data_IF_760755365347
#
_entry.id   IF_760755365347
#
_cell.length_a   1.000
_cell.length_b   1.000
_cell.length_c   1.000
_cell.angle_alpha   90.00
_cell.angle_beta   90.00
_cell.angle_gamma   90.00
#
_symmetry.space_group_name_H-M   'P 1'
#
loop_
_entity.id
_entity.type
_entity.pdbx_description
1 polymer ?
#
# COMPACT_ATOMS: atom_id res chain seq x y z
N UNK A 1 17.56 -6.84 13.94
CA UNK A 1 16.70 -6.98 12.20
C UNK A 1 16.58 -5.12 12.64
N UNK A 2 17.05 -4.84 10.93
CA UNK A 2 16.82 -3.20 11.23
C UNK A 2 15.65 -2.86 10.00
N UNK A 3 14.81 -2.25 10.15
CA UNK A 3 13.50 -1.30 9.26
C UNK A 3 13.67 -0.23 9.33
N UNK A 4 13.50 -0.19 7.57
CA UNK A 4 13.15 1.34 7.14
C UNK A 4 11.82 1.28 6.23
N UNK A 5 11.21 2.73 6.85
CA UNK A 5 10.20 2.66 6.06
C UNK A 5 10.11 4.06 5.32
N UNK A 6 9.50 3.83 4.03
CA UNK A 6 10.05 5.40 3.03
C UNK A 6 8.06 5.75 2.48
N UNK A 7 8.30 7.02 2.31
CA UNK A 7 7.21 8.04 2.00
C UNK A 7 7.79 8.44 0.90
N UNK A 8 6.73 8.55 -0.40
CA UNK A 8 6.94 9.52 -1.10
C UNK A 8 5.73 10.87 -1.80
N UNK A 9 6.27 11.72 -1.41
CA UNK A 9 5.11 13.13 -2.05
C UNK A 9 6.11 13.63 -2.76
N UNK A 10 4.66 13.95 -3.97
CA UNK A 10 4.93 15.11 -5.07
C UNK A 10 5.16 16.33 -4.35
N UNK A 11 5.94 17.55 -4.80
CA UNK A 11 5.61 19.42 -3.89
C UNK A 11 4.10 19.49 -4.46
N UNK A 12 3.39 19.05 -5.08
CA UNK A 12 2.39 19.31 -5.08
C UNK A 12 1.23 18.74 -4.61
N UNK A 13 1.74 17.94 -3.67
CA UNK A 13 0.74 17.03 -2.39
C UNK A 13 0.27 18.44 -1.95
N UNK A 14 -1.24 17.77 -1.83
CA UNK A 14 -2.11 18.43 -0.51
C UNK A 14 -1.34 18.28 0.98
N UNK A 15 -1.07 19.57 1.32
CA UNK A 15 -0.79 19.79 2.85
C UNK A 15 -0.88 19.33 4.13
N UNK A 16 -2.14 18.92 4.08
CA UNK A 16 -3.81 18.51 4.68
C UNK A 16 -3.27 16.49 5.28
N UNK A 17 -2.86 16.22 3.40
CA UNK A 17 -2.88 14.94 3.19
C UNK A 17 -1.50 14.44 4.03
N UNK A 18 -0.24 15.47 3.41
CA UNK A 18 1.13 15.03 4.06
C UNK A 18 0.93 15.12 5.62
N UNK A 19 0.28 16.34 6.24
CA UNK A 19 0.29 16.49 7.29
C UNK A 19 -0.41 15.40 8.43
N UNK A 20 -1.53 14.78 7.88
CA UNK A 20 -2.50 13.82 8.51
C UNK A 20 -1.42 12.16 8.29
N UNK A 21 -0.77 12.12 6.95
CA UNK A 21 -0.24 10.87 7.62
C UNK A 21 1.12 11.10 8.22
N UNK A 22 1.49 11.41 8.80
CA UNK A 22 3.04 12.20 9.39
C UNK A 22 2.61 11.99 10.91
N UNK A 23 0.98 13.18 11.11
CA UNK A 23 0.65 12.63 12.62
C UNK A 23 0.17 11.07 13.03
N UNK A 24 -0.40 10.41 11.90
CA UNK A 24 -0.59 8.89 12.34
C UNK A 24 0.56 7.71 12.07
N UNK A 25 1.32 8.40 11.54
CA UNK A 25 2.87 7.69 11.53
C UNK A 25 3.95 8.03 12.69
N UNK A 26 3.61 9.25 13.43
CA UNK A 26 4.15 9.56 14.57
C UNK A 26 3.80 9.18 15.75
N UNK A 27 2.11 8.74 15.77
CA UNK A 27 1.18 8.68 16.99
C UNK A 27 1.27 7.28 17.11
N UNK A 28 2.06 6.09 15.85
CA UNK A 28 1.90 4.87 15.75
C UNK A 28 3.69 4.05 16.34
N UNK A 29 4.02 5.60 16.60
CA UNK A 29 5.83 5.25 16.97
C UNK A 29 6.72 4.73 15.69
N UNK A 30 6.03 5.07 14.46
CA UNK A 30 6.55 4.43 13.05
C UNK A 30 7.65 6.04 12.72
N UNK A 31 9.12 5.34 12.12
CA UNK A 31 10.18 6.07 11.98
C UNK A 31 10.02 5.87 10.51
N UNK A 32 9.70 6.82 9.80
CA UNK A 32 9.45 7.35 8.34
C UNK A 32 10.27 8.41 7.77
N UNK A 33 10.86 7.90 6.89
CA UNK A 33 11.76 8.75 5.84
C UNK A 33 10.89 9.25 4.47
N UNK A 34 10.42 10.61 5.06
CA UNK A 34 9.79 11.21 3.67
C UNK A 34 10.76 11.94 2.84
N UNK A 35 10.69 11.45 1.62
CA UNK A 35 11.22 12.18 0.22
C UNK A 35 10.09 12.92 -0.49
N UNK A 36 10.44 14.27 0.16
CA UNK A 36 9.36 15.35 -1.21
C UNK A 36 9.97 16.01 -2.56
N UNK A 37 9.50 14.94 -3.35
CA UNK A 37 10.46 15.21 -4.76
C UNK A 37 8.99 14.61 -5.82
N UNK A 38 9.41 15.40 -7.23
CA UNK A 38 8.55 14.50 -7.91
C UNK A 38 9.50 13.61 -8.67
N UNK A 39 9.28 12.33 -8.64
CA UNK A 39 10.10 11.38 -8.94
C UNK A 39 8.85 10.12 -9.78
N UNK A 40 8.79 9.16 -10.58
CA UNK A 40 7.71 8.72 -10.49
C UNK A 40 8.12 7.16 -9.47
N UNK A 41 6.80 6.91 -9.35
CA UNK A 41 7.07 6.00 -8.02
C UNK A 41 7.63 4.77 -8.15
N UNK A 42 7.73 3.96 -8.79
CA UNK A 42 8.72 2.48 -9.36
C UNK A 42 9.64 3.10 -9.14
N UNK A 43 10.28 3.99 -9.92
CA UNK A 43 11.93 4.54 -10.06
C UNK A 43 12.23 5.14 -8.73
N UNK A 44 11.26 5.41 -8.05
CA UNK A 44 11.90 5.97 -6.67
C UNK A 44 12.13 4.75 -5.76
N UNK A 45 11.43 3.55 -5.59
CA UNK A 45 11.18 2.48 -5.02
C UNK A 45 12.04 1.80 -5.34
N UNK A 46 13.34 1.82 -6.44
CA UNK A 46 13.95 1.13 -7.19
C UNK A 46 15.31 1.34 -6.77
N UNK A 47 15.23 2.74 -6.28
CA UNK A 47 16.54 3.62 -6.05
C UNK A 47 16.74 3.11 -4.12
N UNK A 48 15.23 3.29 -3.63
CA UNK A 48 15.43 3.20 -2.32
C UNK A 48 16.00 1.23 -1.84
N UNK A 49 15.36 0.09 -2.65
CA UNK A 49 15.68 -0.90 -2.53
C UNK A 49 17.58 -1.15 -3.23
N UNK A 50 17.79 -0.60 -3.83
CA UNK A 50 19.23 -0.79 -4.07
C UNK A 50 20.35 -0.11 -2.93
N UNK A 51 20.02 1.29 -2.50
CA UNK A 51 20.54 2.12 -1.37
C UNK A 51 20.60 1.20 0.05
N UNK A 52 19.23 0.84 0.46
CA UNK A 52 19.29 0.90 1.81
C UNK A 52 20.11 -0.84 2.32
N UNK A 53 20.22 -1.06 3.77
CA UNK A 53 20.88 -1.47 4.44
C UNK A 53 20.46 -2.15 5.40
N UNK A 54 18.77 -2.13 5.41
CA UNK A 54 17.87 -2.77 6.11
C UNK A 54 17.60 -3.95 5.64
N UNK A 55 17.61 -5.02 7.52
CA UNK A 55 16.97 -6.54 6.88
C UNK A 55 15.25 -5.93 6.11
N UNK A 56 14.53 -5.23 6.32
CA UNK A 56 13.33 -5.12 5.83
C UNK A 56 12.84 -3.58 5.08
N UNK A 57 12.78 -3.45 4.04
CA UNK A 57 11.97 -2.24 3.62
C UNK A 57 10.70 -2.06 3.39
N UNK A 58 10.16 -0.93 4.04
CA UNK A 58 8.55 -0.55 4.03
C UNK A 58 8.48 0.88 2.86
N UNK A 59 7.58 0.38 2.37
CA UNK A 59 6.71 1.73 1.71
C UNK A 59 5.46 1.94 2.23
N UNK A 60 5.20 3.40 2.14
CA UNK A 60 3.89 3.79 2.45
C UNK A 60 3.44 4.76 1.35
N UNK A 61 2.37 4.91 1.22
CA UNK A 61 1.93 5.70 -0.03
C UNK A 61 1.31 6.81 0.80
N UNK A 62 1.62 7.79 0.65
CA UNK A 62 0.84 9.26 1.20
C UNK A 62 -0.39 9.43 1.63
N UNK A 63 -1.33 8.92 0.73
CA UNK A 63 -2.48 7.96 0.70
C UNK A 63 -3.03 7.01 1.57
N UNK A 64 -2.16 6.54 2.01
CA UNK A 64 -1.85 5.13 3.17
C UNK A 64 -1.73 5.44 4.47
N UNK A 65 -2.58 4.83 5.20
CA UNK A 65 -2.45 4.89 6.64
C UNK A 65 -2.19 3.49 7.36
N UNK A 66 -1.23 3.12 8.29
CA UNK A 66 -1.97 2.38 9.04
C UNK A 66 -3.03 2.35 10.21
N UNK A 67 -3.94 1.83 10.41
CA UNK A 67 -4.87 2.20 11.33
C UNK A 67 -4.40 1.40 12.80
N UNK A 68 -3.30 0.85 12.58
CA UNK A 68 -2.70 0.65 13.92
C UNK A 68 -1.58 -0.06 14.42
N UNK A 69 -0.80 -0.13 15.60
CA UNK A 69 1.09 -0.42 14.91
C UNK A 69 1.09 -1.87 14.28
N UNK A 70 0.13 -2.81 14.91
CA UNK A 70 0.49 -4.09 14.68
C UNK A 70 -0.04 -4.51 13.17
N UNK A 71 -0.09 -3.93 12.53
CA UNK A 71 -0.67 -4.30 11.25
C UNK A 71 1.05 -4.05 10.64
N UNK A 72 1.59 -3.24 11.23
CA UNK A 72 3.01 -3.13 10.24
C UNK A 72 3.84 -3.72 11.02
N UNK A 73 3.72 -4.30 12.26
CA UNK A 73 4.85 -5.33 13.28
C UNK A 73 4.29 -6.69 12.78
N UNK A 74 3.52 -6.76 12.20
CA UNK A 74 3.01 -8.35 11.33
C UNK A 74 3.38 -8.11 10.34
N UNK A 75 3.86 -7.24 9.34
CA UNK A 75 4.13 -7.32 8.27
C UNK A 75 5.58 -7.13 8.04
N UNK A 76 6.37 -6.54 9.21
CA UNK A 76 7.75 -6.59 9.40
C UNK A 76 8.03 -8.39 9.46
N UNK A 77 7.30 -8.89 11.14
CA UNK A 77 7.58 -9.95 11.28
C UNK A 77 7.10 -11.17 10.07
N UNK A 78 5.99 -11.57 9.33
CA UNK A 78 5.63 -11.93 8.51
C UNK A 78 7.23 -11.96 7.36
N UNK A 79 7.61 -10.55 7.12
CA UNK A 79 8.91 -10.59 6.02
C UNK A 79 10.11 -11.06 6.41
N UNK A 80 10.07 -11.28 7.99
CA UNK A 80 11.64 -12.05 8.76
C UNK A 80 11.38 -13.60 8.81
N UNK A 81 9.86 -13.59 8.98
CA UNK A 81 9.79 -15.16 9.17
C UNK A 81 10.06 -16.15 7.81
N UNK A 82 9.57 -15.70 6.69
CA UNK A 82 9.34 -15.92 5.47
C UNK A 82 9.92 -15.88 4.25
N UNK A 83 11.05 -14.60 4.82
CA UNK A 83 12.31 -14.41 3.66
C UNK A 83 11.47 -13.53 2.63
N UNK A 84 10.31 -12.97 2.64
CA UNK A 84 9.53 -12.47 1.62
C UNK A 84 8.99 -10.95 1.77
N UNK A 85 7.45 -10.47 0.88
CA UNK A 85 7.17 -9.49 0.90
C UNK A 85 5.59 -9.82 1.05
N UNK A 86 4.67 -8.37 1.58
CA UNK A 86 3.62 -8.28 1.58
C UNK A 86 2.80 -6.40 1.27
N UNK A 87 1.76 -6.81 0.79
CA UNK A 87 1.26 -5.52 0.67
C UNK A 87 -0.23 -6.04 0.29
N UNK A 88 -1.04 -4.53 0.12
CA UNK A 88 -2.58 -4.56 -0.23
C UNK A 88 -2.86 -5.19 -1.41
N UNK A 89 -3.80 -6.28 -1.82
CA UNK A 89 -3.67 -6.77 -2.62
C UNK A 89 -4.67 -5.91 -3.87
N UNK A 90 -4.23 -5.34 -4.85
CA UNK A 90 -4.60 -4.80 -5.92
C UNK A 90 -4.95 -5.66 -7.03
N UNK A 91 -6.01 -5.73 -8.18
CA UNK A 91 -5.64 -5.56 -9.36
C UNK A 91 -4.96 -4.85 -10.43
N UNK A 92 -3.99 -5.69 -11.23
CA UNK A 92 -3.75 -5.36 -12.44
C UNK A 92 -4.73 -4.38 -13.30
N UNK A 93 -4.12 -3.15 -13.11
CA UNK A 93 -4.93 -1.76 -14.42
C UNK A 93 -4.27 -2.23 -16.16
N UNK A 94 -2.95 -3.15 -16.10
CA UNK A 94 -2.64 -3.24 -17.38
C UNK A 94 -3.07 -4.72 -18.44
N UNK A 95 -3.28 -5.51 -17.39
CA UNK A 95 -4.04 -6.21 -18.18
C UNK A 95 -5.82 -6.62 -18.35
N UNK A 96 -6.24 -7.30 -19.10
CA UNK A 96 -7.63 -7.62 -19.75
C UNK A 96 -7.81 -8.95 -20.19
N UNK A 97 -8.21 -9.50 -19.70
CA UNK A 97 -9.26 -9.26 -18.71
C UNK A 97 -8.26 -9.06 -16.87
N UNK A 98 -8.80 -8.00 -16.12
CA UNK A 98 -7.80 -7.82 -14.71
C UNK A 98 -8.19 -8.93 -13.78
N UNK A 99 -7.50 -10.07 -13.73
CA UNK A 99 -7.39 -11.11 -13.34
C UNK A 99 -5.86 -11.64 -12.42
N UNK A 100 -5.11 -10.65 -12.89
CA UNK A 100 -3.80 -11.11 -11.90
C UNK A 100 -3.96 -9.90 -10.69
N UNK A 101 -4.00 -10.75 -10.03
CA UNK A 101 -3.70 -9.99 -8.16
C UNK A 101 -2.86 -10.07 -7.74
N UNK A 102 -2.25 -8.31 -7.17
CA UNK A 102 -0.59 -8.69 -7.09
C UNK A 102 -0.39 -7.57 -5.64
N UNK A 103 0.75 -7.69 -5.06
CA UNK A 103 0.75 -7.19 -3.39
C UNK A 103 1.30 -5.45 -3.99
N UNK A 104 0.17 -4.45 -4.30
CA UNK A 104 0.34 -3.08 -4.74
C UNK A 104 1.50 -2.64 -3.73
N UNK A 105 2.16 -1.00 -3.66
CA UNK A 105 3.21 -0.69 -3.23
C UNK A 105 2.50 0.02 -2.17
N UNK A 106 1.30 0.71 -2.51
CA UNK A 106 0.84 1.93 -1.44
C UNK A 106 0.83 1.08 0.30
N UNK A 107 0.70 -0.24 0.51
CA UNK A 107 1.39 -0.68 2.06
C UNK A 107 2.02 -1.76 1.36
N UNK A 108 3.72 -1.78 1.37
CA UNK A 108 4.43 -2.97 1.33
C UNK A 108 5.59 -3.02 2.19
N UNK A 109 5.95 -3.86 1.89
CA UNK A 109 7.25 -4.48 2.98
C UNK A 109 7.62 -5.28 2.42
N UNK A 110 9.12 -5.06 2.13
CA UNK A 110 9.97 -6.60 2.02
C UNK A 110 10.93 -6.95 2.78
N UNK A 111 11.57 -7.88 2.47
CA UNK A 111 13.12 -8.63 2.71
C UNK A 111 13.81 -8.35 2.09
N UNK A 112 14.92 -7.71 2.44
CA UNK A 112 15.70 -6.82 1.38
C UNK A 112 16.26 -8.11 0.64
N UNK A 113 16.92 -9.46 0.85
CA UNK A 113 17.13 -10.29 -0.30
C UNK A 113 16.78 -10.92 -0.66
N UNK A 114 15.75 -11.00 -0.43
CA UNK A 114 14.83 -11.88 -1.46
C UNK A 114 14.72 -10.71 -2.64
N UNK A 115 14.18 -9.47 -2.91
CA UNK A 115 14.83 -8.56 -4.29
C UNK A 115 15.69 -9.15 -4.76
N UNK A 116 17.39 -9.10 -3.85
CA UNK A 116 18.07 -9.58 -4.94
C UNK A 116 18.05 -11.12 -5.33
N UNK A 117 17.55 -11.94 -4.40
CA UNK A 117 17.18 -13.58 -5.08
C UNK A 117 16.49 -13.51 -5.91
N UNK A 118 15.63 -12.36 -6.02
CA UNK A 118 14.54 -12.48 -7.56
C UNK A 118 15.54 -11.70 -8.35
N UNK A 119 16.73 -11.28 -8.70
CA UNK A 119 17.40 -10.84 -9.62
C UNK A 119 16.73 -9.51 -9.69
N UNK A 120 16.49 -8.24 -8.55
CA UNK A 120 16.05 -7.07 -8.23
C UNK A 120 14.93 -6.79 -9.44
N UNK A 121 13.82 -7.26 -9.16
CA UNK A 121 12.85 -6.87 -10.04
C UNK A 121 12.57 -5.73 -9.88
N UNK A 122 12.08 -5.02 -11.18
CA UNK A 122 11.97 -3.62 -11.48
C UNK A 122 10.25 -3.55 -10.55
N UNK A 123 10.62 -2.31 -9.62
CA UNK A 123 9.00 -1.83 -9.15
C UNK A 123 8.43 -0.84 -10.25
N UNK A 124 8.93 -0.48 -11.09
CA UNK A 124 8.35 0.70 -12.14
C UNK A 124 7.25 -0.50 -13.01
N UNK A 125 6.14 0.70 -13.43
CA UNK A 125 5.20 0.10 -14.27
C UNK A 125 5.66 -0.07 -15.66
N UNK A 126 5.62 -0.66 -16.31
CA UNK A 126 5.66 -1.45 -17.57
C UNK A 126 4.64 -0.84 -18.32
N UNK A 127 4.13 0.05 -19.26
CA UNK A 127 3.26 0.14 -20.29
C UNK A 127 2.47 -0.85 -20.65
N UNK A 128 0.99 -1.41 -20.52
CA UNK A 128 0.38 -2.95 -21.23
C UNK A 128 0.79 -4.09 -20.77
N UNK A 129 1.34 -4.04 -19.88
CA UNK A 129 1.75 -5.15 -19.05
C UNK A 129 2.01 -5.40 -17.62
N UNK A 130 2.61 -3.93 -17.10
CA UNK A 130 2.53 -4.34 -15.63
C UNK A 130 2.13 -2.91 -14.91
N UNK A 131 1.64 -2.91 -13.04
CA UNK A 131 1.57 -1.97 -12.62
C UNK A 131 2.88 -1.63 -11.80
N UNK A 132 2.55 -0.68 -11.28
CA UNK A 132 4.07 -0.21 -10.10
C UNK A 132 3.65 -1.31 -9.02
N UNK A 133 4.93 -1.81 -8.64
CA UNK A 133 5.38 -3.10 -8.41
C UNK A 133 4.51 -4.52 -8.65
N UNK A 134 4.15 -4.47 -10.04
CA UNK A 134 3.36 -5.79 -9.75
C UNK A 134 4.55 -7.21 -10.67
N UNK A 135 5.50 -6.52 -11.05
CA UNK A 135 6.64 -7.32 -11.56
C UNK A 135 7.48 -7.94 -10.51
N UNK A 136 7.41 -7.50 -9.13
CA UNK A 136 7.86 -7.53 -8.23
C UNK A 136 7.01 -9.65 -8.10
N UNK A 137 5.66 -9.31 -7.76
CA UNK A 137 4.99 -10.19 -7.55
C UNK A 137 5.11 -11.35 -9.01
N UNK A 138 5.28 -10.87 -9.88
CA UNK A 138 5.27 -11.58 -11.08
C UNK A 138 6.37 -12.64 -11.09
N UNK A 139 7.80 -11.93 -10.87
CA UNK A 139 9.09 -12.53 -10.62
C UNK A 139 9.06 -13.65 -9.09
N UNK A 140 8.11 -13.24 -8.21
CA UNK A 140 7.68 -14.12 -6.93
C UNK A 140 7.17 -15.68 -7.49
N UNK A 141 5.84 -15.42 -8.56
CA UNK A 141 5.11 -16.60 -8.55
C UNK A 141 5.84 -17.56 -9.60
N UNK A 142 6.93 -16.89 -10.78
CA UNK A 142 7.79 -17.41 -11.62
C UNK A 142 9.10 -18.41 -10.25
N UNK A 143 9.73 -17.74 -9.65
CA UNK A 143 10.34 -18.56 -8.81
C UNK A 143 9.48 -19.34 -7.48
N UNK A 144 8.38 -19.39 -7.82
CA UNK A 144 7.55 -20.07 -6.54
C UNK A 144 7.57 -19.66 -4.95
N UNK A 145 8.10 -18.27 -4.83
CA UNK A 145 7.97 -17.86 -3.73
C UNK A 145 6.53 -17.46 -3.30
N UNK A 146 6.33 -17.70 -2.19
CA UNK A 146 5.07 -17.58 -1.96
C UNK A 146 5.14 -15.79 -0.92
N UNK A 147 4.28 -15.15 -1.28
CA UNK A 147 4.09 -13.55 -0.55
C UNK A 147 2.54 -13.53 -0.15
N UNK A 148 2.21 -12.61 0.26
CA UNK A 148 1.37 -12.34 1.33
C UNK A 148 0.47 -11.18 0.39
N UNK A 149 -0.75 -11.33 0.36
CA UNK A 149 -1.34 -9.91 0.32
C UNK A 149 -2.58 -9.72 1.01
N UNK A 150 -2.93 -8.37 1.31
CA UNK A 150 -3.92 -7.78 2.39
C UNK A 150 -5.30 -7.77 1.72
N UNK A 151 -6.45 -8.65 1.72
CA UNK A 151 -7.78 -8.65 0.98
C UNK A 151 -8.19 -7.00 1.30
N UNK A 152 -8.87 -6.37 0.82
CA UNK A 152 -10.13 -5.44 1.24
C UNK A 152 -11.39 -5.86 1.69
N UNK A 153 -11.70 -5.09 2.81
CA UNK A 153 -12.32 -5.88 3.87
C UNK A 153 -14.03 -4.69 3.53
N UNK A 154 -13.42 -3.56 3.33
CA UNK A 154 -14.26 -2.83 3.54
C UNK A 154 -14.30 -1.27 2.37
N UNK A 155 -15.06 -0.28 1.80
CA UNK A 155 -14.47 1.00 1.42
C UNK A 155 -16.00 2.11 1.46
N UNK A 156 -15.03 3.29 1.40
CA UNK A 156 -16.66 4.38 1.58
C UNK A 156 -17.53 4.51 0.45
N UNK A 157 -16.90 4.58 -0.27
CA UNK A 157 -17.83 4.96 -1.52
C UNK A 157 -17.15 4.49 -3.34
N UNK A 158 -17.74 4.21 -3.94
CA UNK A 158 -17.81 4.41 -5.61
C UNK A 158 -16.58 5.10 -6.18
N UNK A 159 -15.81 4.70 -7.01
CA UNK A 159 -15.43 5.82 -7.80
C UNK A 159 -16.53 6.43 -9.07
N UNK A 160 -16.37 7.29 -9.75
CA UNK A 160 -17.01 7.96 -10.42
C UNK A 160 -17.45 6.90 -11.28
N UNK A 161 -16.92 6.28 -12.21
CA UNK A 161 -16.74 4.82 -12.63
C UNK A 161 -17.59 3.62 -12.52
N UNK A 162 -17.76 3.74 -10.84
CA UNK A 162 -18.16 2.44 -10.36
C UNK A 162 -16.77 2.18 -9.84
N UNK A 163 -17.69 0.91 -8.78
CA UNK A 163 -16.23 0.27 -7.70
C UNK A 163 -15.37 -0.44 -8.58
N UNK A 164 -13.98 -0.57 -8.33
CA UNK A 164 -12.74 -1.04 -8.69
C UNK A 164 -13.27 -3.22 -8.48
N UNK A 165 -12.67 -3.59 -9.42
CA UNK A 165 -13.45 -5.30 -9.20
C UNK A 165 -11.64 -5.89 -8.53
N UNK A 166 -11.75 -6.40 -7.66
CA UNK A 166 -11.19 -7.64 -7.73
C UNK A 166 -10.89 -9.30 -7.65
N UNK A 167 -11.39 -9.29 -9.39
CA UNK A 167 -11.83 -10.70 -9.52
C UNK A 167 -12.86 -11.13 -8.94
N UNK A 168 -12.83 -12.15 -8.34
CA UNK A 168 -13.53 -13.46 -7.73
C UNK A 168 -13.78 -12.83 -6.14
N UNK A 169 -12.80 -11.73 -5.28
CA UNK A 169 -12.78 -11.44 -4.31
C UNK A 169 -13.65 -10.33 -4.23
N UNK A 170 -14.31 -9.73 -4.90
CA UNK A 170 -15.74 -8.58 -5.00
C UNK A 170 -14.42 -7.22 -5.75
N UNK A 171 -15.54 -6.35 -5.00
CA UNK A 171 -15.09 -5.01 -5.32
C UNK A 171 -14.21 -3.95 -3.98
N UNK A 172 -13.88 -3.27 -4.29
CA UNK A 172 -13.38 -1.94 -3.55
C UNK A 172 -13.23 -0.38 -4.19
N UNK A 173 -13.14 0.62 -3.74
CA UNK A 173 -13.54 1.88 -3.99
C UNK A 173 -12.92 2.75 -3.16
N UNK A 174 -13.41 4.23 -3.37
CA UNK A 174 -12.04 5.36 -2.28
C UNK A 174 -12.35 5.14 -0.93
N UNK A 175 -11.61 5.04 -0.37
CA UNK A 175 -11.20 5.39 0.84
C UNK A 175 -11.39 3.61 1.61
N UNK A 176 -10.68 2.75 0.90
CA UNK A 176 -10.71 1.29 1.18
C UNK A 176 -9.54 0.84 2.19
N UNK A 177 -10.41 0.45 3.23
CA UNK A 177 -10.07 -0.94 4.16
C UNK A 177 -9.29 -1.99 3.99
N UNK A 178 -8.09 -2.89 4.25
CA UNK A 178 -7.29 -3.52 4.23
C UNK A 178 -7.75 -4.61 5.24
N UNK A 179 -7.70 -5.91 5.31
CA UNK A 179 -7.11 -6.92 6.07
C UNK A 179 -6.45 -6.10 7.14
N UNK A 180 -5.68 -6.53 8.68
CA UNK A 180 -5.32 -6.23 9.51
C UNK A 180 -5.10 -4.72 10.11
N UNK A 181 -5.91 -4.18 9.30
CA UNK A 181 -6.29 -2.53 9.93
C UNK A 181 -5.29 -1.65 8.71
N UNK A 182 -5.24 -1.53 7.24
CA UNK A 182 -4.96 -0.16 6.51
C UNK A 182 -5.61 0.25 6.47
N UNK A 183 -5.59 1.67 5.70
CA UNK A 183 -6.37 2.33 4.68
C UNK A 183 -5.87 2.95 3.86
N UNK A 184 -5.95 2.89 2.58
CA UNK A 184 -5.84 3.63 1.49
C UNK A 184 -6.70 4.31 0.95
N UNK A 185 -6.75 5.93 0.87
CA UNK A 185 -7.95 6.27 -0.26
C UNK A 185 -7.18 6.60 -1.37
N UNK A 186 -7.60 5.74 -2.54
CA UNK A 186 -7.60 6.39 -4.15
C UNK A 186 -8.34 7.54 -4.55
N UNK A 187 -7.53 7.78 -5.26
CA UNK A 187 -8.01 8.87 -6.06
C UNK A 187 -8.09 10.38 -5.32
N UNK A 188 -6.90 10.41 -4.42
CA UNK A 188 -6.95 11.26 -2.96
C UNK A 188 -6.78 12.95 -3.66
N UNK A 189 -6.20 13.27 -5.36
CA UNK A 189 -6.55 14.53 -5.72
C UNK A 189 -7.51 14.73 -6.22
N UNK A 190 -8.45 13.86 -6.04
CA UNK A 190 -9.83 13.88 -7.02
C UNK A 190 -11.39 14.83 -5.55
N UNK A 191 -12.01 15.34 -6.44
CA UNK A 191 -13.26 15.22 -5.50
C UNK A 191 -13.08 15.89 -3.70
N UNK A 192 -12.33 16.31 -3.29
CA UNK A 192 -12.11 16.73 -1.53
C UNK A 192 -11.92 15.70 -1.17
N UNK A 193 -11.55 13.91 -1.83
CA UNK A 193 -11.58 12.77 -1.12
C UNK A 193 -10.50 13.35 0.04
N UNK A 194 -9.36 14.26 0.23
CA UNK A 194 -8.57 14.56 1.34
C UNK A 194 -9.11 14.38 2.58
N UNK A 195 -10.53 15.15 2.27
CA UNK A 195 -11.08 15.42 3.96
C UNK A 195 -11.38 14.02 4.66
N UNK A 196 -11.98 12.87 3.88
CA UNK A 196 -12.05 11.77 4.00
C UNK A 196 -10.61 11.22 4.59
N UNK A 197 -9.79 11.60 4.10
CA UNK A 197 -8.07 11.13 4.83
C UNK A 197 -8.01 11.36 6.15
N UNK A 198 -8.06 12.61 6.00
CA UNK A 198 -8.14 13.77 7.35
C UNK A 198 -8.97 13.40 8.67
N UNK A 199 -10.39 12.67 8.91
CA UNK A 199 -11.27 12.12 9.37
C UNK A 199 -10.80 10.98 9.64
N UNK A 200 -10.26 10.21 8.93
CA UNK A 200 -9.53 8.90 9.07
C UNK A 200 -8.74 9.08 9.86
N UNK A 201 -7.81 9.47 9.65
CA UNK A 201 -6.15 9.97 10.60
C UNK A 201 -6.95 10.03 11.59
N UNK A 202 -7.37 10.89 11.87
CA UNK A 202 -7.89 11.57 13.32
C UNK A 202 -8.56 10.84 14.08
N UNK A 203 -9.43 10.11 13.67
CA UNK A 203 -9.94 8.71 14.61
C UNK A 203 -9.39 7.67 14.64
N UNK A 204 -7.79 7.76 14.03
CA UNK A 204 -6.78 6.61 14.32
C UNK A 204 -6.02 7.38 15.58
N UNK A 205 -5.87 8.41 15.74
CA UNK A 205 -5.10 9.30 16.53
C UNK A 205 -5.97 9.23 17.99
N UNK A 206 -7.48 9.84 18.08
CA UNK A 206 -8.09 9.67 18.74
C UNK A 206 -8.50 8.15 19.65
N UNK A 207 -7.83 7.28 18.50
CA UNK A 207 -8.63 5.62 19.44
C UNK A 207 -9.95 5.05 19.11
N UNK A 208 -10.51 6.36 18.11
CA UNK A 208 -11.86 6.00 17.52
C UNK A 208 -12.33 4.44 16.86
N UNK A 209 -13.36 3.92 17.42
CA UNK A 209 -13.29 2.50 16.10
C UNK A 209 -14.21 2.77 15.42
N UNK A 210 -14.07 2.52 13.74
CA UNK A 210 -14.60 2.75 12.08
C UNK A 210 -15.83 2.23 12.75
N UNK A 211 -16.81 2.83 12.17
CA UNK A 211 -18.52 1.96 12.08
C UNK A 211 -18.39 1.88 10.90
N UNK A 212 -18.16 0.33 10.69
CA UNK A 212 -18.19 -0.38 9.11
C UNK A 212 -19.14 -0.62 8.97
N UNK A 213 -20.47 0.17 9.49
CA UNK A 213 -21.92 -0.02 8.99
C UNK A 213 -22.51 1.57 7.75
N UNK A 214 -21.46 1.86 8.25
CA UNK A 214 -21.66 3.18 6.91
C UNK A 214 -20.78 2.78 5.95
N UNK A 215 -20.10 1.96 5.77
CA UNK A 215 -18.83 1.24 4.43
C UNK A 215 -19.81 0.27 3.53
N UNK A 216 -19.37 0.46 2.54
CA UNK A 216 -19.70 -1.34 1.60
C UNK A 216 -18.83 -1.54 1.87
N UNK A 217 -19.03 -3.48 2.34
CA UNK A 217 -18.36 -4.61 1.96
C UNK A 217 -17.94 -4.84 1.23
N UNK A 218 -16.76 -5.40 0.73
CA UNK A 218 -15.82 -5.74 -0.50
C UNK A 218 -16.18 -7.09 -0.91
N UNK A 219 -16.44 -8.04 0.23
CA UNK A 219 -17.52 -9.01 -0.84
C UNK A 219 -18.45 -9.56 -0.67
N UNK A 220 -19.76 -9.75 -1.51
CA UNK A 220 -20.97 -10.09 -0.97
C UNK A 220 -20.44 -11.45 -0.14
N UNK A 221 -21.65 -11.75 0.57
CA UNK A 221 -21.58 -12.15 1.70
C UNK A 221 -22.69 -13.49 1.08
#
# INVERSE_FOLDING_TARGET
MNVEIHTLAWPNTDGKLVQAHTDVCKHLGLNVTYTIQRLPHGLWMNEIMSQSKADVVGFLDIDCIPLNKAVVDDAVAYCEKTKSFVGIAQASNHISPKSHIFAAPAFFFMWKDTWAALQNPTFSEVPDLADVAENVSYAAEMAGLRYKTLFPTHYTKDADEGPWHLHTYGVYGIGTHFEGGVFHLYQARMNNNVDLFVETAKNVIDGKLFNSGLMKACREV
#
